data_IF_685301848315
#
_entry.id   IF_685301848315
#
_cell.length_a   1.000
_cell.length_b   1.000
_cell.length_c   1.000
_cell.angle_alpha   90.00
_cell.angle_beta   90.00
_cell.angle_gamma   90.00
#
_symmetry.space_group_name_H-M   'P 1'
#
loop_
_entity.id
_entity.type
_entity.pdbx_description
1 polymer ?
#
# COMPACT_ATOMS: atom_id res chain seq x y z
N UNK A 1 27.00 5.33 8.51
CA UNK A 1 25.81 5.07 9.57
C UNK A 1 25.60 5.80 10.40
N UNK A 2 24.91 6.63 10.90
CA UNK A 2 24.46 7.61 11.80
C UNK A 2 24.38 6.77 13.38
N UNK A 3 25.30 7.05 14.15
CA UNK A 3 25.27 6.39 15.77
C UNK A 3 23.92 6.59 16.30
N UNK A 4 22.86 7.93 15.76
CA UNK A 4 21.47 7.99 16.31
C UNK A 4 20.45 6.90 15.64
N UNK A 5 20.96 6.72 14.49
CA UNK A 5 19.89 5.06 14.18
C UNK A 5 20.20 3.76 14.70
N UNK A 6 21.20 3.73 14.83
CA UNK A 6 21.84 2.46 15.52
C UNK A 6 21.80 2.48 16.84
N UNK A 7 21.49 2.95 17.46
CA UNK A 7 20.78 3.75 18.55
C UNK A 7 19.27 3.78 18.78
N UNK A 8 18.83 3.93 18.23
CA UNK A 8 17.02 4.13 17.96
C UNK A 8 16.29 2.50 17.78
N UNK A 9 17.47 2.01 16.50
CA UNK A 9 17.14 1.28 16.38
C UNK A 9 16.71 -0.10 17.75
N UNK A 10 18.33 -0.28 18.36
CA UNK A 10 18.48 -1.06 19.64
C UNK A 10 17.69 -0.76 20.42
N UNK A 11 17.06 0.49 21.17
CA UNK A 11 15.84 1.00 21.91
C UNK A 11 14.74 0.13 21.58
N UNK A 12 14.33 0.79 20.04
CA UNK A 12 12.79 -0.15 19.48
C UNK A 12 13.16 -1.15 20.10
N UNK A 13 13.88 -2.09 19.71
CA UNK A 13 14.40 -3.90 19.82
C UNK A 13 14.01 -4.37 21.14
N UNK A 14 14.50 -3.22 22.14
CA UNK A 14 14.25 -3.61 23.71
C UNK A 14 12.74 -3.09 24.07
N UNK A 15 11.80 -2.15 23.47
CA UNK A 15 11.22 -2.07 24.53
C UNK A 15 10.22 -2.81 23.55
N UNK A 16 9.89 -3.71 22.28
CA UNK A 16 9.21 -4.29 21.37
C UNK A 16 9.56 -5.77 22.18
N UNK A 17 10.19 -5.56 22.43
CA UNK A 17 10.38 -7.65 23.04
C UNK A 17 10.00 -7.91 24.30
N UNK A 18 9.21 -8.84 24.29
CA UNK A 18 8.65 -9.46 25.59
C UNK A 18 9.93 -10.05 26.62
N UNK A 19 10.15 -10.19 27.17
CA UNK A 19 10.94 -10.81 28.07
C UNK A 19 10.54 -12.20 27.98
N UNK A 20 11.94 -12.70 27.45
CA UNK A 20 12.36 -14.45 27.30
C UNK A 20 12.23 -14.63 25.82
N UNK A 21 11.63 -13.45 24.59
CA UNK A 21 11.60 -13.73 23.20
C UNK A 21 12.99 -13.67 22.66
N UNK A 22 13.05 -14.28 21.51
CA UNK A 22 14.07 -13.73 20.62
C UNK A 22 13.97 -13.00 19.35
N UNK A 23 12.18 -13.06 19.40
CA UNK A 23 11.78 -11.75 18.22
C UNK A 23 11.67 -10.56 18.42
N UNK A 24 12.26 -9.48 17.58
CA UNK A 24 11.88 -8.23 17.62
C UNK A 24 10.50 -7.99 17.54
N UNK A 25 9.52 -8.27 18.46
CA UNK A 25 7.78 -8.12 17.86
C UNK A 25 7.37 -8.50 19.87
N UNK A 26 6.29 -7.52 19.66
CA UNK A 26 5.44 -6.95 20.90
C UNK A 26 4.67 -8.46 21.12
N UNK A 27 4.11 -9.29 22.49
CA UNK A 27 3.47 -9.74 22.40
C UNK A 27 2.10 -9.56 21.81
N UNK A 28 1.28 -10.91 21.34
CA UNK A 28 0.43 -10.97 20.31
C UNK A 28 -0.84 -10.08 21.36
N UNK A 29 -1.68 -9.50 20.33
CA UNK A 29 -2.76 -8.77 20.87
C UNK A 29 -4.02 -9.69 21.16
N UNK A 30 -4.76 -9.27 22.30
CA UNK A 30 -6.03 -10.28 22.45
C UNK A 30 -6.66 -10.30 21.38
N UNK A 31 -7.33 -11.31 21.58
CA UNK A 31 -8.38 -11.82 20.28
C UNK A 31 -9.53 -10.81 19.98
N UNK A 32 -9.97 -10.03 20.75
CA UNK A 32 -10.89 -9.00 20.91
C UNK A 32 -10.46 -7.61 19.81
N UNK A 33 -9.09 -7.59 19.57
CA UNK A 33 -8.47 -6.58 18.55
C UNK A 33 -8.31 -7.13 17.10
N UNK A 34 -8.56 -8.17 17.21
CA UNK A 34 -8.51 -9.12 15.71
C UNK A 34 -9.31 -8.47 14.55
N UNK A 35 -8.74 -8.39 13.50
CA UNK A 35 -9.86 -7.77 12.54
C UNK A 35 -10.55 -9.28 12.31
N UNK A 36 -12.25 -9.00 11.94
CA UNK A 36 -12.31 -10.41 11.59
C UNK A 36 -12.29 -11.05 10.25
N UNK A 37 -11.78 -12.15 10.28
CA UNK A 37 -11.27 -13.21 8.86
C UNK A 37 -12.32 -13.15 8.07
N UNK A 38 -12.22 -12.87 6.63
CA UNK A 38 -13.27 -13.24 5.55
C UNK A 38 -13.70 -14.56 5.74
N UNK A 39 -13.21 -15.29 6.02
CA UNK A 39 -13.75 -16.69 6.39
C UNK A 39 -14.83 -17.12 7.08
N UNK A 40 -14.25 -16.47 8.75
CA UNK A 40 -15.85 -16.39 9.33
C UNK A 40 -16.74 -15.36 9.36
N UNK A 41 -16.77 -14.48 8.40
CA UNK A 41 -17.64 -13.78 8.05
C UNK A 41 -18.65 -14.81 6.94
N UNK A 42 -18.20 -15.75 5.74
CA UNK A 42 -18.26 -16.51 5.05
C UNK A 42 -18.95 -17.43 6.05
N UNK A 43 -18.51 -18.18 6.80
CA UNK A 43 -19.27 -19.66 7.73
C UNK A 43 -20.37 -18.56 8.28
N UNK A 44 -20.48 -17.30 8.57
CA UNK A 44 -21.45 -16.93 9.23
C UNK A 44 -22.69 -16.73 8.15
N UNK A 45 -22.59 -16.88 6.42
CA UNK A 45 -23.09 -16.37 5.52
C UNK A 45 -23.78 -17.73 5.05
N UNK A 46 -23.13 -19.21 5.92
CA UNK A 46 -23.50 -20.50 5.20
C UNK A 46 -22.49 -20.95 4.07
N UNK A 47 -21.65 -20.15 3.44
CA UNK A 47 -20.79 -20.48 2.49
C UNK A 47 -19.33 -21.09 3.13
N UNK A 48 -19.00 -22.39 2.41
CA UNK A 48 -17.82 -23.20 3.53
C UNK A 48 -16.52 -22.61 2.42
N UNK A 49 -15.76 -21.31 3.00
CA UNK A 49 -14.75 -21.68 1.88
C UNK A 49 -13.44 -21.64 2.98
N UNK A 50 -12.39 -22.27 1.99
CA UNK A 50 -11.04 -22.66 2.98
C UNK A 50 -10.75 -21.97 3.75
N UNK A 51 -10.78 -22.60 5.11
CA UNK A 51 -10.17 -22.13 6.55
C UNK A 51 -9.09 -21.32 6.58
N UNK A 52 -8.28 -21.57 5.72
CA UNK A 52 -6.90 -20.41 5.62
C UNK A 52 -6.67 -19.13 4.33
N UNK A 53 -8.05 -19.09 4.19
CA UNK A 53 -8.22 -17.03 3.24
C UNK A 53 -7.33 -16.40 4.38
N UNK A 54 -6.01 -15.75 4.24
CA UNK A 54 -5.49 -14.51 4.37
C UNK A 54 -6.33 -13.28 4.26
N UNK A 55 -7.42 -13.29 3.75
CA UNK A 55 -8.55 -12.40 3.39
C UNK A 55 -9.47 -11.78 4.50
N UNK A 56 -9.58 -10.42 4.78
CA UNK A 56 -10.01 -9.97 6.02
C UNK A 56 -10.54 -8.50 5.15
N UNK A 57 -11.35 -8.09 6.42
CA UNK A 57 -12.30 -7.19 5.98
C UNK A 57 -12.04 -6.07 5.47
N UNK A 58 -10.48 -5.43 5.83
CA UNK A 58 -9.47 -4.67 5.15
C UNK A 58 -9.77 -5.04 3.54
N UNK A 59 -10.00 -5.61 3.17
CA UNK A 59 -10.12 -5.70 1.34
C UNK A 59 -11.26 -4.93 1.03
N UNK A 60 -12.48 -5.12 1.47
CA UNK A 60 -13.35 -3.96 1.37
C UNK A 60 -13.48 -2.54 1.86
N UNK A 61 -12.60 -2.33 3.31
CA UNK A 61 -12.04 -1.12 3.29
C UNK A 61 -11.16 -0.44 2.35
N UNK A 62 -10.21 -1.63 1.69
CA UNK A 62 -9.48 -0.68 0.43
C UNK A 62 -10.43 -0.82 -0.93
N UNK A 63 -11.11 -1.23 -1.06
CA UNK A 63 -11.90 -0.93 -2.08
C UNK A 63 -12.68 0.32 -1.82
N UNK A 64 -13.25 0.48 -0.32
CA UNK A 64 -14.20 1.48 -0.32
C UNK A 64 -13.67 2.75 -0.17
N UNK A 65 -11.79 2.56 0.10
CA UNK A 65 -11.06 3.86 0.09
C UNK A 65 -10.63 3.90 -1.39
N UNK A 66 -10.80 3.25 -2.34
CA UNK A 66 -10.28 3.67 -3.82
C UNK A 66 -11.76 4.25 -4.31
N UNK A 67 -12.68 3.46 -3.97
CA UNK A 67 -14.21 4.86 -4.24
C UNK A 67 -13.96 6.02 -3.77
N UNK A 68 -13.57 6.23 -2.39
CA UNK A 68 -13.45 7.38 -2.05
C UNK A 68 -12.63 8.01 -2.54
N UNK A 69 -11.35 8.07 -2.51
CA UNK A 69 -10.28 8.90 -3.97
C UNK A 69 -10.80 9.16 -4.94
N UNK A 70 -11.40 7.92 -5.24
CA UNK A 70 -12.07 8.81 -6.79
C UNK A 70 -13.11 9.67 -6.91
N UNK A 71 -14.11 9.28 -6.02
CA UNK A 71 -15.03 10.10 -5.24
C UNK A 71 -14.50 11.71 -5.06
N UNK A 72 -13.37 11.98 -4.39
CA UNK A 72 -12.23 13.08 -3.89
C UNK A 72 -11.68 13.53 -4.79
N UNK A 73 -10.89 13.06 -5.88
CA UNK A 73 -10.58 13.51 -7.08
C UNK A 73 -11.36 13.98 -8.28
N UNK A 74 -12.85 12.98 -8.50
CA UNK A 74 -13.52 13.65 -9.94
C UNK A 74 -14.42 14.55 -9.52
N UNK A 75 -14.80 14.20 -7.90
CA UNK A 75 -16.34 15.02 -8.00
C UNK A 75 -16.51 16.03 -6.78
N UNK A 76 -15.14 16.28 -6.14
CA UNK A 76 -14.91 17.05 -5.27
C UNK A 76 -14.08 19.00 -5.73
N UNK A 77 -14.01 19.96 -5.13
CA UNK A 77 -13.85 20.97 -5.65
C UNK A 77 -11.92 21.05 -5.06
N UNK A 78 -11.61 20.11 -4.11
CA UNK A 78 -10.08 19.71 -3.91
C UNK A 78 -9.30 18.80 -4.86
N UNK A 79 -10.12 18.12 -5.39
CA UNK A 79 -9.80 17.41 -6.62
C UNK A 79 -9.90 18.14 -7.74
N UNK A 80 -10.48 18.99 -8.15
CA UNK A 80 -10.45 19.96 -9.42
C UNK A 80 -9.11 20.85 -8.98
N UNK A 81 -8.65 21.43 -7.85
CA UNK A 81 -7.74 21.99 -7.81
C UNK A 81 -6.49 21.31 -7.68
N UNK A 82 -6.30 20.08 -7.08
CA UNK A 82 -5.49 19.17 -7.26
C UNK A 82 -4.64 19.09 -9.22
N UNK A 83 -5.56 18.33 -9.29
CA UNK A 83 -5.20 18.41 -10.36
C UNK A 83 -5.09 19.49 -11.89
N UNK A 84 -5.70 20.93 -11.29
CA UNK A 84 -5.70 22.10 -11.68
C UNK A 84 -3.54 22.50 -11.69
N UNK A 85 -3.36 22.26 -10.51
CA UNK A 85 -2.47 22.56 -9.71
C UNK A 85 -1.03 21.19 -10.59
N UNK A 86 -1.42 19.98 -10.71
CA UNK A 86 -0.73 19.03 -10.64
C UNK A 86 -0.07 19.32 -12.67
N UNK A 87 -1.11 20.13 -13.38
CA UNK A 87 -0.80 20.51 -14.73
C UNK A 87 -0.25 21.61 -15.23
N UNK A 88 -0.56 22.73 -14.57
CA UNK A 88 -0.04 23.99 -14.31
C UNK A 88 0.23 24.71 -13.08
N UNK A 89 0.88 24.91 -12.33
CA UNK A 89 1.59 25.27 -11.16
C UNK A 89 1.08 26.68 -11.32
N UNK A 90 1.80 27.79 -12.78
CA UNK A 90 1.60 29.10 -12.41
C UNK A 90 0.22 29.26 -13.24
N UNK A 91 -0.58 28.51 -13.73
CA UNK A 91 -2.28 28.72 -14.49
C UNK A 91 -3.21 28.39 -12.62
N UNK A 92 -2.82 27.89 -12.19
CA UNK A 92 -3.15 27.04 -10.28
C UNK A 92 -3.21 28.93 -9.47
N UNK A 93 -2.17 29.18 -9.12
CA UNK A 93 -1.80 30.53 -8.96
C UNK A 93 -2.69 31.60 -9.62
N UNK A 94 -2.75 31.60 -10.28
CA UNK A 94 -3.56 32.89 -11.45
C UNK A 94 -4.71 32.37 -10.94
N UNK A 95 -5.03 31.42 -10.74
CA UNK A 95 -6.59 31.12 -10.20
C UNK A 95 -7.01 31.24 -9.01
N UNK A 96 -6.03 32.01 -8.26
CA UNK A 96 -6.06 31.55 -6.68
C UNK A 96 -5.89 30.74 -5.79
N UNK A 97 -5.59 29.27 -6.45
CA UNK A 97 -5.35 28.21 -5.75
C UNK A 97 -3.92 28.56 -4.92
N UNK A 98 -3.58 28.48 -3.85
CA UNK A 98 -2.73 28.45 -3.23
C UNK A 98 -2.19 26.68 -2.56
N UNK A 99 -0.32 27.17 -3.42
CA UNK A 99 0.17 26.13 -3.10
C UNK A 99 0.62 24.94 -2.18
N UNK A 100 0.63 25.47 -0.45
CA UNK A 100 1.29 25.30 0.57
C UNK A 100 -0.89 24.55 1.24
N UNK A 101 -1.99 24.98 0.71
CA UNK A 101 -3.08 24.24 0.73
C UNK A 101 -3.00 23.06 0.02
N UNK A 102 -2.87 22.88 -0.96
CA UNK A 102 -3.06 21.72 -2.00
C UNK A 102 -1.98 20.83 -1.74
N UNK A 103 -0.37 21.32 -1.31
CA UNK A 103 0.55 20.16 -1.10
C UNK A 103 0.16 19.78 0.47
N UNK A 104 -0.22 20.57 1.52
CA UNK A 104 -0.60 19.65 2.59
C UNK A 104 -2.37 19.20 2.82
N UNK A 105 -2.75 19.03 2.32
CA UNK A 105 -3.94 18.64 2.19
C UNK A 105 -4.13 16.85 1.26
N UNK A 106 -2.70 17.06 0.06
CA UNK A 106 -2.18 15.75 -0.53
C UNK A 106 -1.65 14.92 0.20
N UNK A 107 -0.67 15.61 1.78
CA UNK A 107 0.31 15.17 2.53
C UNK A 107 -1.24 14.33 3.89
N UNK A 108 -1.84 15.16 3.98
CA UNK A 108 -3.12 14.36 4.71
C UNK A 108 -3.90 13.28 4.37
N UNK A 109 -4.40 13.36 3.40
CA UNK A 109 -4.68 12.25 2.57
C UNK A 109 -3.90 11.32 2.50
N UNK A 110 -2.75 11.54 2.10
CA UNK A 110 -1.96 10.12 2.13
C UNK A 110 -1.35 9.54 3.11
N UNK A 111 -1.62 10.45 4.23
CA UNK A 111 -0.90 9.80 5.51
C UNK A 111 -2.20 9.41 6.03
N UNK A 112 -3.44 9.38 5.55
CA UNK A 112 -4.31 8.61 6.03
C UNK A 112 -4.40 6.98 5.36
N UNK A 113 -4.58 7.22 4.14
CA UNK A 113 -4.06 5.96 3.52
C UNK A 113 -3.07 4.99 4.11
N UNK A 114 -2.04 5.60 4.42
CA UNK A 114 -1.34 4.59 4.84
C UNK A 114 -1.27 4.34 5.99
N UNK A 115 -1.98 5.13 7.02
CA UNK A 115 -2.57 4.62 8.44
C UNK A 115 -3.49 3.53 8.41
N UNK A 116 -4.35 2.87 7.20
CA UNK A 116 -5.08 1.95 6.92
C UNK A 116 -4.22 1.06 6.46
N UNK A 117 -3.52 0.90 5.83
CA UNK A 117 -2.10 0.18 5.79
C UNK A 117 -1.58 -0.37 6.89
N UNK A 118 -1.19 0.46 7.44
CA UNK A 118 -0.77 0.46 8.79
C UNK A 118 -1.61 -0.87 9.85
N UNK A 119 -2.64 -0.40 9.96
CA UNK A 119 -4.08 -1.03 10.52
C UNK A 119 -3.99 -2.14 10.41
N UNK A 120 -4.01 -2.67 8.77
CA UNK A 120 -4.21 -3.90 8.11
C UNK A 120 -3.29 -4.82 8.22
N UNK A 121 -1.63 -4.85 8.75
CA UNK A 121 -0.47 -5.18 8.77
C UNK A 121 -0.60 -5.59 10.36
N UNK A 122 -0.96 -4.46 11.26
CA UNK A 122 -0.53 -4.46 12.89
C UNK A 122 -1.58 -5.57 13.34
N UNK A 123 -3.46 -5.23 13.08
CA UNK A 123 -4.31 -5.88 13.39
C UNK A 123 -4.87 -7.31 12.00
N UNK A 124 -4.89 -6.99 10.88
CA UNK A 124 -5.58 -7.90 10.46
C UNK A 124 -4.20 -9.13 9.50
N UNK A 125 -2.66 -8.97 9.51
CA UNK A 125 -2.26 -9.78 9.08
C UNK A 125 -0.97 -10.82 10.21
N UNK A 126 -0.29 -9.57 11.14
CA UNK A 126 0.53 -9.90 12.15
C UNK A 126 0.16 -10.00 13.38
N UNK A 127 -1.20 -9.04 13.80
CA UNK A 127 -1.75 -9.81 15.42
C UNK A 127 -0.87 -9.24 16.66
N UNK A 128 0.22 -8.26 16.07
CA UNK A 128 1.41 -7.93 17.06
C UNK A 128 1.95 -6.94 15.75
N UNK A 129 3.20 -6.42 16.98
CA UNK A 129 3.76 -5.27 16.60
C UNK A 129 5.06 -5.96 15.97
N UNK A 130 5.08 -5.62 15.04
CA UNK A 130 6.59 -6.25 13.85
C UNK A 130 7.63 -5.34 14.06
N UNK A 131 9.24 -5.23 14.05
CA UNK A 131 9.83 -4.27 13.44
C UNK A 131 10.02 -4.26 12.18
N UNK A 132 9.87 -3.38 11.57
CA UNK A 132 9.98 -3.70 10.13
C UNK A 132 9.06 -4.18 8.99
N UNK A 133 7.85 -4.46 9.87
CA UNK A 133 7.05 -4.95 9.15
C UNK A 133 6.31 -3.97 7.40
N UNK A 134 6.84 -2.87 7.29
CA UNK A 134 5.79 -2.15 6.34
C UNK A 134 7.40 -2.12 5.92
N UNK A 135 8.57 -2.41 5.67
CA UNK A 135 9.62 -2.36 4.87
C UNK A 135 9.33 -2.52 3.53
N UNK A 136 10.00 -1.56 2.48
CA UNK A 136 9.79 -1.28 0.92
C UNK A 136 8.55 -1.34 0.84
N UNK A 137 7.33 -1.22 1.65
CA UNK A 137 5.85 -1.67 0.74
C UNK A 137 5.53 0.21 0.43
N UNK A 138 6.36 1.12 0.38
CA UNK A 138 6.39 2.74 0.07
C UNK A 138 7.02 2.26 -1.21
N UNK A 139 7.76 2.25 -1.58
CA UNK A 139 8.43 1.43 -2.97
C UNK A 139 7.74 0.69 -3.62
N UNK A 140 7.06 -0.13 -3.19
CA UNK A 140 6.03 -0.87 -4.44
C UNK A 140 4.96 -0.23 -4.50
N UNK A 141 4.22 0.63 -3.65
CA UNK A 141 3.45 1.70 -3.72
C UNK A 141 3.53 2.69 -5.02
N UNK A 142 4.87 3.31 -5.17
CA UNK A 142 5.56 4.18 -5.80
C UNK A 142 5.08 3.52 -7.35
N UNK A 143 5.53 1.95 -7.35
CA UNK A 143 5.35 1.67 -8.69
C UNK A 143 4.44 0.94 -9.59
N UNK A 144 3.26 0.81 -8.49
CA UNK A 144 1.65 0.35 -8.12
C UNK A 144 0.82 1.63 -8.95
N UNK A 145 1.27 2.61 -8.17
CA UNK A 145 0.78 4.07 -8.55
C UNK A 145 1.24 4.52 -10.06
N UNK A 146 2.29 4.10 -10.85
CA UNK A 146 3.13 4.88 -11.41
C UNK A 146 2.33 3.40 -12.81
N UNK A 147 2.23 2.45 -12.42
CA UNK A 147 1.48 1.71 -13.25
C UNK A 147 -0.10 1.40 -13.73
N UNK A 148 -0.27 1.80 -12.38
CA UNK A 148 -2.18 2.47 -12.92
C UNK A 148 -2.07 3.68 -13.35
N UNK A 149 -1.57 4.35 -13.64
CA UNK A 149 -1.68 5.58 -14.46
C UNK A 149 -2.15 6.85 -13.79
N UNK A 150 -1.86 6.64 -12.23
CA UNK A 150 -2.40 7.27 -11.20
C UNK A 150 -3.84 7.37 -11.32
N UNK A 151 -4.55 6.24 -11.83
CA UNK A 151 -6.15 6.51 -12.04
C UNK A 151 -6.35 5.27 -10.64
N UNK A 152 -7.44 5.59 -10.11
CA UNK A 152 -8.26 4.67 -8.81
C UNK A 152 -7.96 3.37 -9.10
N UNK A 153 -8.64 3.08 -10.13
CA UNK A 153 -9.11 2.07 -10.30
C UNK A 153 -7.92 1.00 -11.62
N UNK A 154 -7.09 1.85 -12.48
CA UNK A 154 -5.59 1.37 -12.47
C UNK A 154 -5.21 0.71 -11.34
N UNK A 155 -4.91 2.08 -10.34
CA UNK A 155 -3.78 1.31 -9.24
C UNK A 155 -4.56 0.21 -8.18
N UNK A 156 -5.84 -0.06 -8.25
CA UNK A 156 -6.64 -1.09 -7.97
C UNK A 156 -6.27 -2.83 -8.50
N UNK A 157 -6.29 -2.47 -9.77
CA UNK A 157 -6.00 -3.45 -10.88
C UNK A 157 -4.49 -4.03 -10.28
N UNK A 158 -3.55 -3.24 -10.47
CA UNK A 158 -2.18 -3.10 -10.26
C UNK A 158 -1.63 -3.44 -8.81
N UNK A 159 -2.39 -3.00 -8.08
CA UNK A 159 -2.60 -3.51 -6.42
C UNK A 159 -2.61 -4.92 -6.33
N UNK A 160 -3.71 -5.36 -7.07
CA UNK A 160 -4.13 -7.32 -7.59
C UNK A 160 -2.83 -7.81 -7.72
N UNK A 161 -2.47 -7.13 -9.02
CA UNK A 161 -1.23 -8.46 -9.69
C UNK A 161 -0.04 -8.26 -8.97
N UNK A 162 -0.02 -7.34 -7.98
CA UNK A 162 1.29 -6.98 -7.26
C UNK A 162 1.68 -8.11 -6.08
N UNK A 163 -0.44 -7.92 -5.83
CA UNK A 163 -0.23 -8.88 -4.53
C UNK A 163 -0.59 -10.42 -5.22
N UNK A 164 -0.93 -10.68 -6.01
CA UNK A 164 -0.89 -12.37 -6.45
C UNK A 164 0.39 -12.66 -6.84
N UNK A 165 1.44 -11.58 -7.33
CA UNK A 165 2.72 -12.24 -7.50
C UNK A 165 3.67 -12.31 -6.45
N UNK A 166 3.09 -11.60 -4.80
CA UNK A 166 3.78 -11.56 -4.14
C UNK A 166 3.56 -12.73 -3.19
N UNK A 167 1.82 -12.89 -3.41
CA UNK A 167 1.76 -14.36 -2.56
C UNK A 167 1.51 -15.69 -3.34
N UNK A 168 1.59 -15.26 -4.24
CA UNK A 168 1.82 -17.04 -5.40
C UNK A 168 3.40 -16.97 -5.23
N UNK A 169 4.49 -15.98 -5.01
CA UNK A 169 5.93 -16.04 -4.99
C UNK A 169 6.21 -16.65 -3.44
N UNK A 170 5.03 -16.06 -2.56
CA UNK A 170 5.41 -16.93 -1.33
C UNK A 170 4.92 -18.15 -1.05
N UNK A 171 3.75 -18.71 -2.09
CA UNK A 171 3.76 -20.14 -1.87
C UNK A 171 4.97 -21.06 -2.57
N UNK A 172 5.31 -20.81 -3.51
CA UNK A 172 6.21 -20.64 -4.79
C UNK A 172 7.51 -21.42 -3.96
N UNK A 173 7.83 -20.27 -2.83
CA UNK A 173 9.07 -20.77 -1.97
C UNK A 173 8.73 -21.75 -1.17
N UNK A 174 7.93 -22.24 -0.67
CA UNK A 174 7.53 -23.21 -0.01
C UNK A 174 7.57 -24.42 -0.38
N UNK A 175 7.55 -24.69 -1.41
CA UNK A 175 7.15 -25.76 -2.46
C UNK A 175 7.99 -26.46 -3.70
N UNK A 176 9.45 -25.14 -3.69
CA UNK A 176 10.06 -25.35 -4.47
C UNK A 176 11.39 -24.59 -4.05
N UNK A 177 12.80 -24.93 -4.37
CA UNK A 177 13.87 -24.27 -3.31
C UNK A 177 14.34 -22.98 -4.47
N UNK A 178 13.57 -22.48 -4.95
CA UNK A 178 13.36 -21.21 -5.47
C UNK A 178 13.48 -19.89 -4.34
N UNK A 179 13.94 -19.02 -4.52
CA UNK A 179 14.22 -17.91 -2.99
C UNK A 179 13.52 -16.97 -3.65
N UNK A 180 13.11 -16.43 -3.05
CA UNK A 180 12.05 -15.14 -2.88
C UNK A 180 12.27 -14.00 -3.43
N UNK A 181 13.40 -14.06 -3.67
CA UNK A 181 14.48 -12.71 -4.33
C UNK A 181 14.06 -13.04 -5.59
N UNK A 182 13.91 -14.08 -5.95
CA UNK A 182 13.27 -13.84 -7.92
C UNK A 182 11.86 -13.53 -8.08
N UNK A 183 10.98 -13.19 -7.32
CA UNK A 183 9.74 -12.79 -7.31
C UNK A 183 9.96 -11.36 -7.08
N UNK A 184 10.87 -10.95 -6.53
CA UNK A 184 11.18 -9.48 -6.29
C UNK A 184 12.01 -8.95 -7.82
N UNK A 185 12.63 -9.66 -8.00
CA UNK A 185 13.44 -9.99 -9.71
C UNK A 185 12.04 -9.71 -10.32
N UNK A 186 11.37 -10.08 -10.83
CA UNK A 186 10.11 -10.00 -11.36
C UNK A 186 9.37 -9.14 -11.65
N UNK A 187 9.25 -8.82 -10.06
CA UNK A 187 8.49 -7.56 -9.71
C UNK A 187 9.31 -6.44 -10.67
N UNK A 188 10.20 -6.25 -9.94
CA UNK A 188 11.23 -4.78 -10.60
C UNK A 188 11.35 -4.76 -12.06
N UNK A 189 11.09 -6.23 -12.77
CA UNK A 189 11.58 -6.56 -14.34
C UNK A 189 10.06 -5.95 -14.67
N UNK A 190 8.92 -6.21 -13.86
CA UNK A 190 7.52 -5.84 -14.86
C UNK A 190 7.44 -4.51 -14.08
N UNK A 191 7.84 -3.37 -13.56
CA UNK A 191 7.95 -2.25 -13.02
C UNK A 191 8.47 -1.70 -14.51
N UNK A 192 9.95 -1.99 -14.60
CA UNK A 192 11.00 -1.33 -15.52
C UNK A 192 9.92 -1.76 -17.06
N UNK A 193 9.84 -2.54 -17.18
CA UNK A 193 8.55 -2.44 -18.38
C UNK A 193 8.09 -1.49 -18.69
N UNK A 194 7.18 -1.32 -17.71
CA UNK A 194 5.41 -0.75 -17.64
C UNK A 194 6.12 0.84 -18.09
N UNK A 195 7.49 0.92 -16.88
CA UNK A 195 8.03 2.34 -16.69
C UNK A 195 7.89 2.77 -18.53
N UNK A 196 8.67 1.88 -19.06
CA UNK A 196 9.50 2.00 -20.08
C UNK A 196 8.14 2.45 -21.52
N UNK A 197 7.19 1.42 -21.19
CA UNK A 197 5.97 1.73 -21.93
C UNK A 197 5.41 3.01 -21.98
N UNK A 198 5.83 3.16 -20.51
CA UNK A 198 4.84 4.93 -20.48
C UNK A 198 5.38 6.20 -20.83
N UNK A 199 6.74 6.17 -21.36
CA UNK A 199 7.88 6.66 -21.36
C UNK A 199 7.67 6.55 -23.00
N UNK A 200 7.78 5.82 -23.72
CA UNK A 200 7.53 5.30 -24.90
C UNK A 200 6.76 5.62 -25.74
N UNK A 201 5.25 5.81 -24.76
CA UNK A 201 4.05 5.92 -25.70
C UNK A 201 4.46 7.71 -25.92
N UNK A 202 3.67 7.61 -27.55
CA UNK A 202 4.04 8.83 -27.80
C UNK A 202 2.76 10.07 -27.32
N UNK A 203 2.95 11.00 -27.12
CA UNK A 203 2.05 12.11 -26.54
C UNK A 203 1.03 12.72 -27.47
N UNK A 204 -0.78 12.54 -27.01
CA UNK A 204 -1.88 13.31 -27.98
C UNK A 204 -1.11 14.61 -28.49
N UNK A 205 -0.42 15.25 -28.16
CA UNK A 205 0.48 16.48 -28.97
C UNK A 205 1.51 16.15 -29.81
N UNK A 206 2.30 14.87 -29.81
CA UNK A 206 3.08 14.56 -31.00
C UNK A 206 2.32 14.32 -32.60
N UNK A 207 0.95 14.42 -32.40
CA UNK A 207 0.10 14.44 -33.29
C UNK A 207 -0.80 15.04 -34.32
N UNK A 208 -0.24 16.19 -33.85
CA UNK A 208 -0.17 17.47 -34.62
C UNK A 208 0.55 18.33 -35.39
#
# INVERSE_FOLDING_TARGET
>A
LDRSSAASDVYKRQVLRPVGSMDPASASFPAAVHLPKLSDMALALGVTWGKNTPANVTFFIALAACVLVWLLIWRTRLGYEIRAFGRSEPAALYAGISPLRITVMAMVISGALAGLMAVNNVMGEAERLVLNAVEGAGFIGIAVALMGRNHPLGVALAALLFGFLYQGGGELALWTTIPRELIVVIQALVILFTGCLLYTSPSPRDKR
#
